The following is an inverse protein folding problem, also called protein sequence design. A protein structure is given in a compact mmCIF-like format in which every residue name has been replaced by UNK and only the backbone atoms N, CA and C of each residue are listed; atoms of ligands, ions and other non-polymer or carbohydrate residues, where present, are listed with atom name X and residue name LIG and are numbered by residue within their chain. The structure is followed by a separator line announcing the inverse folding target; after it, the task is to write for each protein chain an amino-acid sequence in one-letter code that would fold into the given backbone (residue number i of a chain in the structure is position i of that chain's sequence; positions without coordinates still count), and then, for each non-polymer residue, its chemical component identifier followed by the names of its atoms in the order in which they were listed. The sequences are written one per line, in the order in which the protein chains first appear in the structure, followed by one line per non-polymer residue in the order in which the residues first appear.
data_IF_242109576024
#
_entry.id   IF_242109576024
#
_cell.length_a   1.000
_cell.length_b   1.000
_cell.length_c   1.000
_cell.angle_alpha   90.00
_cell.angle_beta   90.00
_cell.angle_gamma   90.00
#
_symmetry.space_group_name_H-M   'P 1'
#
loop_
_entity.id
_entity.type
_entity.pdbx_description
1 polymer ?
#
# COMPACT_ATOMS: atom_id res chain seq x y z
N UNK A 1 38.35 11.86 31.01
CA UNK A 1 38.72 10.52 31.00
C UNK A 1 38.28 10.64 29.43
N UNK A 2 39.33 10.50 28.51
CA UNK A 2 39.15 10.74 26.93
C UNK A 2 39.35 8.95 26.61
N UNK A 3 38.09 8.26 25.93
CA UNK A 3 37.84 7.09 25.84
C UNK A 3 38.92 7.30 24.45
N UNK A 4 40.02 5.46 24.63
CA UNK A 4 40.76 5.50 23.10
C UNK A 4 39.90 4.87 22.76
N UNK A 5 39.58 5.81 21.47
CA UNK A 5 38.81 4.47 20.36
C UNK A 5 39.81 3.56 19.63
N UNK A 6 39.36 2.60 19.75
CA UNK A 6 40.38 1.35 18.75
C UNK A 6 40.69 1.51 17.56
N UNK A 7 41.83 1.57 17.51
CA UNK A 7 41.76 2.47 16.13
C UNK A 7 41.69 1.70 14.58
N UNK A 8 41.13 0.09 15.32
CA UNK A 8 40.51 -0.65 14.13
C UNK A 8 39.00 -0.13 13.71
N UNK A 9 38.46 0.33 14.95
CA UNK A 9 37.26 0.90 15.01
C UNK A 9 36.82 2.12 14.05
N UNK A 10 37.82 2.87 14.27
CA UNK A 10 37.89 3.96 13.33
C UNK A 10 37.68 3.87 11.92
N UNK A 11 38.87 3.29 11.61
CA UNK A 11 39.30 2.61 10.46
C UNK A 11 37.82 1.67 9.64
N UNK A 12 37.11 0.49 10.37
CA UNK A 12 36.24 -0.06 9.56
C UNK A 12 35.07 1.22 9.29
N UNK A 13 35.14 2.06 10.25
CA UNK A 13 33.76 2.60 10.65
C UNK A 13 34.13 4.02 9.58
N UNK A 14 35.12 4.48 9.27
CA UNK A 14 35.79 5.11 7.82
C UNK A 14 35.61 4.44 6.46
N UNK A 15 35.75 3.23 6.43
CA UNK A 15 35.34 2.22 5.14
C UNK A 15 34.13 2.36 5.12
N UNK A 16 33.51 1.93 5.99
CA UNK A 16 32.21 1.97 5.73
C UNK A 16 31.10 2.99 5.24
N UNK A 17 31.02 3.86 5.64
CA UNK A 17 31.22 5.54 5.33
C UNK A 17 31.53 6.13 4.06
N UNK A 18 32.94 5.72 3.66
CA UNK A 18 33.41 5.74 2.28
C UNK A 18 32.33 4.80 1.33
N UNK A 19 32.61 3.35 1.85
CA UNK A 19 31.88 2.65 0.67
C UNK A 19 29.96 3.21 0.50
N UNK A 20 29.24 3.81 1.82
CA UNK A 20 28.16 4.56 1.36
C UNK A 20 28.18 5.63 1.14
N UNK A 21 28.57 6.56 0.88
CA UNK A 21 28.52 7.81 0.27
C UNK A 21 28.92 7.69 -0.99
N UNK A 22 30.22 6.63 -1.57
CA UNK A 22 30.39 6.41 -3.13
C UNK A 22 29.50 5.81 -3.78
N UNK A 23 28.53 4.98 -2.91
CA UNK A 23 27.75 3.65 -3.69
C UNK A 23 26.70 5.56 -3.77
N UNK A 24 25.92 6.18 -3.20
CA UNK A 24 25.01 7.14 -3.25
C UNK A 24 25.24 8.01 -4.35
N UNK A 25 26.68 8.57 -4.21
CA UNK A 25 27.25 9.20 -4.92
C UNK A 25 26.98 8.97 -6.23
N UNK A 26 27.23 7.27 -6.66
CA UNK A 26 27.24 6.68 -8.13
C UNK A 26 25.79 6.46 -8.90
N UNK A 27 25.11 6.36 -7.26
CA UNK A 27 23.60 6.24 -8.07
C UNK A 27 23.02 7.65 -8.32
N UNK A 28 23.82 8.64 -7.72
CA UNK A 28 22.43 9.99 -8.49
C UNK A 28 23.67 10.48 -9.30
N UNK A 29 24.79 10.22 -9.63
CA UNK A 29 25.40 9.94 -11.01
C UNK A 29 25.11 9.26 -12.41
N UNK A 30 24.11 8.32 -12.34
CA UNK A 30 23.58 7.51 -13.18
C UNK A 30 22.46 8.17 -13.39
N UNK A 31 21.63 9.30 -12.53
CA UNK A 31 20.72 9.74 -12.53
C UNK A 31 20.47 10.96 -13.67
N UNK A 32 21.63 11.58 -13.43
CA UNK A 32 21.98 12.85 -13.21
C UNK A 32 23.30 13.85 -13.69
N UNK A 33 24.28 13.44 -14.48
CA UNK A 33 25.39 13.33 -14.52
C UNK A 33 25.93 15.20 -13.97
N UNK A 34 25.61 16.12 -13.09
CA UNK A 34 25.49 17.54 -12.66
C UNK A 34 26.30 17.21 -11.35
N UNK A 35 28.00 17.09 -11.73
CA UNK A 35 29.37 17.46 -10.95
C UNK A 35 28.89 18.15 -9.41
N UNK A 36 28.26 19.68 -9.36
CA UNK A 36 27.77 20.41 -8.56
C UNK A 36 26.74 19.77 -8.10
N UNK A 37 25.86 18.84 -8.12
CA UNK A 37 24.92 17.67 -7.09
C UNK A 37 25.84 17.45 -6.19
N UNK A 38 26.41 16.21 -7.21
CA UNK A 38 27.80 15.26 -6.24
C UNK A 38 28.07 16.13 -5.19
N UNK A 39 29.23 16.94 -5.37
CA UNK A 39 29.72 18.09 -4.74
C UNK A 39 29.28 18.82 -3.13
N UNK A 40 27.26 19.05 -3.58
CA UNK A 40 27.16 19.32 -2.56
C UNK A 40 26.06 18.07 -1.73
N UNK A 41 25.52 16.91 -2.25
CA UNK A 41 25.41 15.93 -1.29
C UNK A 41 26.66 15.65 -0.13
N UNK A 42 27.93 15.18 -0.90
CA UNK A 42 29.09 15.24 -0.10
C UNK A 42 29.38 16.12 1.05
N UNK A 43 29.02 17.29 1.08
CA UNK A 43 29.25 18.40 1.86
C UNK A 43 27.86 18.53 3.10
N UNK A 44 26.79 18.14 2.81
CA UNK A 44 25.26 18.02 3.19
C UNK A 44 24.82 17.08 4.15
N UNK A 45 25.87 15.56 3.69
CA UNK A 45 25.49 14.51 4.17
C UNK A 45 25.56 14.87 5.79
N UNK A 46 26.65 15.86 6.31
CA UNK A 46 26.41 15.42 8.43
C UNK A 46 25.22 15.70 8.79
N UNK A 47 24.61 16.81 8.14
CA UNK A 47 23.42 17.52 8.32
C UNK A 47 22.18 16.25 8.15
N UNK A 48 22.37 15.18 7.90
CA UNK A 48 21.50 14.30 7.97
C UNK A 48 21.73 12.93 8.32
N UNK A 49 22.70 13.27 9.34
CA UNK A 49 22.57 12.05 9.95
C UNK A 49 22.03 11.80 11.52
N UNK A 50 21.47 13.50 11.98
CA UNK A 50 20.37 13.32 13.50
C UNK A 50 18.94 12.51 12.62
N UNK A 51 18.61 12.89 11.42
CA UNK A 51 17.62 12.31 10.71
C UNK A 51 17.37 10.57 10.73
N UNK A 52 18.49 10.12 10.28
CA UNK A 52 18.84 8.64 10.39
C UNK A 52 18.60 8.12 11.54
N UNK A 53 18.81 8.71 12.54
CA UNK A 53 19.00 8.41 13.84
C UNK A 53 17.39 8.39 14.50
N UNK A 54 16.64 9.27 14.30
CA UNK A 54 15.08 8.91 14.18
C UNK A 54 14.72 7.33 13.63
N UNK A 55 14.05 6.48 14.62
CA UNK A 55 13.76 4.88 13.96
C UNK A 55 12.69 5.34 12.91
N UNK A 56 13.06 5.02 11.22
CA UNK A 56 12.40 5.51 10.39
C UNK A 56 10.86 4.94 10.85
N UNK A 57 9.87 5.92 10.78
CA UNK A 57 8.69 5.80 11.10
C UNK A 57 8.45 4.48 9.75
N UNK A 58 8.23 3.27 10.77
CA UNK A 58 8.47 2.01 9.73
C UNK A 58 7.45 2.31 8.36
N UNK A 59 7.62 2.64 6.83
CA UNK A 59 7.02 2.66 6.10
C UNK A 59 5.95 1.71 6.10
N UNK A 60 4.39 2.11 6.49
CA UNK A 60 3.74 0.96 6.47
C UNK A 60 3.55 1.02 4.85
N UNK A 61 4.00 0.25 4.63
CA UNK A 61 4.00 -0.65 3.22
C UNK A 61 2.53 -0.78 2.70
N UNK A 62 1.70 -0.69 3.13
CA UNK A 62 -0.05 -0.57 2.64
C UNK A 62 -0.56 0.87 3.35
N UNK A 63 -1.58 1.12 2.90
CA UNK A 63 -2.47 1.98 2.48
C UNK A 63 -3.36 2.41 3.57
N UNK A 64 -4.10 3.81 3.64
CA UNK A 64 -4.71 3.98 5.11
C UNK A 64 -6.15 2.96 5.20
N UNK A 65 -6.28 1.68 3.99
CA UNK A 65 -7.46 1.12 4.44
C UNK A 65 -7.16 -0.29 4.79
N UNK A 66 -5.74 -0.95 4.47
CA UNK A 66 -5.29 -2.47 4.22
C UNK A 66 -5.87 -3.17 5.85
N UNK A 67 -5.83 -2.43 7.00
CA UNK A 67 -6.33 -3.06 8.29
C UNK A 67 -8.08 -3.73 7.61
N UNK A 68 -8.79 -2.18 7.01
CA UNK A 68 -10.26 -2.62 6.81
C UNK A 68 -10.41 -3.78 5.81
N UNK A 69 -9.38 -3.69 4.88
CA UNK A 69 -9.41 -4.66 3.65
C UNK A 69 -9.09 -5.83 4.32
N UNK A 70 -8.05 -6.69 4.75
CA UNK A 70 -8.12 -7.81 5.87
C UNK A 70 -8.93 -7.87 6.73
N UNK A 71 -9.77 -7.26 7.28
CA UNK A 71 -10.93 -7.56 8.64
C UNK A 71 -12.16 -8.33 7.35
N UNK A 72 -12.52 -7.18 6.92
CA UNK A 72 -13.30 -7.67 5.77
C UNK A 72 -13.59 -8.98 4.80
N UNK A 73 -12.31 -8.93 4.15
CA UNK A 73 -12.17 -10.57 3.78
C UNK A 73 -11.78 -11.28 4.72
N UNK A 74 -11.09 -11.13 5.90
CA UNK A 74 -11.02 -12.76 6.62
C UNK A 74 -12.36 -12.91 7.24
N UNK A 75 -13.42 -11.94 7.42
CA UNK A 75 -14.78 -12.42 7.40
C UNK A 75 -15.59 -13.18 6.40
N UNK A 76 -15.46 -12.66 5.48
CA UNK A 76 -16.03 -13.06 4.33
C UNK A 76 -15.31 -14.75 3.84
N UNK A 77 -14.06 -15.02 4.23
CA UNK A 77 -13.08 -16.32 4.20
C UNK A 77 -13.56 -17.02 5.54
N UNK A 78 -14.03 -16.69 6.37
CA UNK A 78 -15.00 -17.48 7.52
C UNK A 78 -15.85 -18.18 7.00
N UNK A 79 -17.21 -17.03 6.30
CA UNK A 79 -18.66 -17.46 5.97
C UNK A 79 -18.38 -18.42 4.75
N UNK A 80 -17.28 -18.00 4.45
CA UNK A 80 -17.28 -19.46 2.70
C UNK A 80 -16.44 -20.58 3.61
N UNK A 81 -15.85 -20.60 4.52
CA UNK A 81 -15.34 -21.87 5.31
C UNK A 81 -16.28 -22.53 6.27
N UNK A 82 -17.58 -22.05 6.40
CA UNK A 82 -18.72 -22.48 7.24
C UNK A 82 -19.25 -23.55 6.67
N UNK A 83 -19.33 -24.93 7.03
CA UNK A 83 -20.03 -25.86 6.50
C UNK A 83 -21.35 -25.75 6.16
N UNK A 84 -22.15 -24.85 6.62
CA UNK A 84 -23.54 -24.82 6.31
C UNK A 84 -23.52 -23.92 5.08
N UNK A 85 -22.80 -23.53 4.74
CA UNK A 85 -22.15 -22.23 3.11
C UNK A 85 -22.13 -23.10 2.39
N UNK A 86 -21.31 -24.14 2.61
CA UNK A 86 -20.10 -25.41 2.04
C UNK A 86 -21.47 -25.90 0.81
N UNK A 87 -22.28 -26.06 0.88
CA UNK A 87 -23.23 -26.07 -0.46
C UNK A 87 -23.78 -24.73 -1.75
N UNK A 88 -22.78 -23.92 -1.52
CA UNK A 88 -23.17 -22.43 -2.27
C UNK A 88 -22.27 -22.66 -2.93
N UNK A 89 -22.53 -22.72 -4.30
CA UNK A 89 -21.27 -22.65 -5.97
C UNK A 89 -20.52 -21.10 -5.72
N UNK A 90 -19.54 -21.29 -4.76
CA UNK A 90 -18.97 -19.99 -4.62
C UNK A 90 -17.47 -20.21 -5.80
N UNK A 91 -17.89 -19.56 -6.98
CA UNK A 91 -16.14 -19.26 -8.32
C UNK A 91 -15.90 -18.11 -8.26
N UNK A 92 -16.04 -17.27 -7.51
CA UNK A 92 -15.52 -16.20 -7.42
C UNK A 92 -14.21 -15.86 -6.96
N UNK A 93 -13.22 -15.75 -7.68
CA UNK A 93 -12.19 -15.03 -7.52
C UNK A 93 -11.98 -14.12 -5.80
N UNK A 94 -12.21 -14.44 -5.23
CA UNK A 94 -12.13 -13.87 -3.65
C UNK A 94 -10.54 -13.18 -3.49
N UNK A 95 -9.55 -13.63 -3.94
CA UNK A 95 -8.15 -13.43 -3.69
C UNK A 95 -7.91 -12.56 -4.82
N UNK A 96 -8.28 -12.50 -6.17
CA UNK A 96 -7.62 -11.31 -6.62
C UNK A 96 -8.23 -10.02 -6.27
N UNK A 97 -9.74 -10.15 -6.18
CA UNK A 97 -10.53 -9.25 -5.35
C UNK A 97 -9.28 -8.46 -4.33
N UNK A 98 -8.84 -8.98 -2.98
CA UNK A 98 -8.21 -8.61 -2.28
C UNK A 98 -6.96 -8.20 -2.72
N UNK A 99 -6.04 -8.92 -3.67
CA UNK A 99 -5.13 -8.31 -3.72
C UNK A 99 -5.33 -7.05 -4.81
N UNK A 100 -6.33 -6.79 -5.55
CA UNK A 100 -6.74 -5.54 -6.25
C UNK A 100 -7.17 -4.51 -5.30
N UNK A 101 -7.78 -4.50 -4.49
CA UNK A 101 -7.86 -3.51 -3.17
C UNK A 101 -6.95 -3.04 -2.56
N UNK A 102 -5.70 -4.09 -1.75
CA UNK A 102 -4.52 -3.98 -1.83
C UNK A 102 -3.75 -3.13 -2.42
N UNK A 103 -3.78 -3.49 -3.61
CA UNK A 103 -3.08 -2.48 -4.57
C UNK A 103 -3.58 -1.23 -4.67
N UNK A 104 -5.06 -1.13 -4.84
CA UNK A 104 -5.53 0.26 -4.84
C UNK A 104 -5.12 1.06 -3.79
N UNK A 105 -5.33 0.59 -2.18
CA UNK A 105 -4.75 1.12 -1.35
C UNK A 105 -3.53 1.44 -0.78
N UNK A 106 -2.41 0.82 -1.87
CA UNK A 106 -1.43 1.46 -1.89
C UNK A 106 -0.75 2.61 -2.46
N UNK A 107 -1.51 2.24 -2.96
CA UNK A 107 -1.73 3.45 -4.27
C UNK A 107 -2.26 5.17 -3.58
N UNK A 108 -3.38 4.67 -2.48
CA UNK A 108 -3.68 5.89 -1.61
C UNK A 108 -2.99 6.36 -0.58
N UNK A 109 -2.00 5.29 -0.50
CA UNK A 109 -1.21 5.72 0.42
C UNK A 109 0.35 6.38 -0.10
N UNK A 110 0.44 6.29 -1.37
CA UNK A 110 1.25 6.96 -1.92
C UNK A 110 0.83 8.91 -2.25
N UNK A 111 -0.63 9.33 -2.88
CA UNK A 111 -1.16 9.97 -2.11
C UNK A 111 -0.76 10.90 -1.07
N UNK A 112 -1.13 10.43 -0.13
CA UNK A 112 -1.00 10.99 1.19
C UNK A 112 0.12 11.24 1.41
N UNK A 113 1.61 10.57 0.94
CA UNK A 113 2.55 11.16 1.06
C UNK A 113 2.97 12.38 -0.22
N UNK A 114 2.86 12.41 -1.06
CA UNK A 114 2.61 13.17 -2.40
C UNK A 114 1.69 14.63 -1.49
N UNK A 115 0.76 14.07 -0.90
CA UNK A 115 0.11 15.65 -0.50
C UNK A 115 0.66 16.29 1.06
N UNK A 116 1.34 15.50 1.69
CA UNK A 116 1.93 15.90 2.68
C UNK A 116 3.43 16.23 1.74
N UNK A 117 4.11 16.13 0.98
CA UNK A 117 6.16 16.54 0.13
C UNK A 117 4.73 18.32 -0.35
N UNK A 118 3.85 18.04 -1.02
CA UNK A 118 3.09 19.20 -1.93
C UNK A 118 2.68 20.10 -1.55
N UNK A 119 2.42 20.43 0.33
CA UNK A 119 1.35 21.52 1.26
C UNK A 119 -0.43 20.85 1.01
N UNK A 120 -0.36 19.55 0.16
CA UNK A 120 -1.66 19.67 -0.36
C UNK A 120 -2.77 20.31 -1.46
N UNK A 121 -1.53 19.68 -2.30
CA UNK A 121 -2.41 19.99 -3.62
C UNK A 121 -4.30 19.38 -3.93
N UNK A 122 -5.24 20.72 -4.00
CA UNK A 122 -6.49 20.18 -4.02
C UNK A 122 -6.75 19.22 -4.73
N UNK A 123 -6.82 19.50 -5.92
CA UNK A 123 -6.40 18.37 -7.18
C UNK A 123 -6.65 16.97 -6.68
N UNK A 124 -5.27 16.82 -6.13
CA UNK A 124 -4.87 15.56 -5.75
C UNK A 124 -5.82 15.22 -4.49
N UNK A 125 -5.67 15.93 -3.81
CA UNK A 125 -6.69 15.21 -2.33
C UNK A 125 -8.22 15.32 -2.71
N UNK A 126 -8.68 15.79 -4.00
CA UNK A 126 -9.91 15.68 -4.09
C UNK A 126 -10.41 14.22 -5.06
N UNK A 127 -8.96 14.12 -5.87
CA UNK A 127 -8.88 12.91 -6.68
C UNK A 127 -8.56 11.35 -5.51
N UNK A 128 -7.66 11.56 -4.64
CA UNK A 128 -7.51 11.09 -3.25
C UNK A 128 -8.93 10.22 -2.44
N UNK A 129 -9.98 11.75 -2.21
CA UNK A 129 -10.61 11.46 -1.12
C UNK A 129 -12.18 10.89 -2.17
N UNK A 130 -12.11 10.88 -3.65
CA UNK A 130 -12.76 10.29 -4.67
C UNK A 130 -12.69 8.39 -4.76
N UNK A 131 -11.41 8.37 -4.88
CA UNK A 131 -10.79 7.06 -4.34
C UNK A 131 -10.66 6.06 -3.38
N UNK A 132 -10.73 6.99 -2.23
CA UNK A 132 -10.88 6.64 -0.46
C UNK A 132 -12.49 6.19 -0.60
N UNK A 133 -13.28 7.17 -1.19
CA UNK A 133 -14.86 6.72 -1.14
C UNK A 133 -15.18 5.81 -1.99
N UNK A 134 -14.69 5.19 -3.12
CA UNK A 134 -14.89 4.00 -3.75
C UNK A 134 -14.57 2.99 -3.18
N UNK A 135 -13.19 2.38 -2.68
CA UNK A 135 -12.84 1.69 -2.09
C UNK A 135 -13.85 1.24 -0.49
N UNK A 136 -14.14 2.07 -0.48
CA UNK A 136 -15.30 2.00 0.86
C UNK A 136 -16.59 1.43 0.47
N UNK A 137 -17.03 2.19 -0.66
CA UNK A 137 -18.56 1.35 -1.15
C UNK A 137 -18.16 -0.09 -2.03
N UNK A 138 -16.94 -0.48 -2.36
CA UNK A 138 -16.66 -1.55 -2.69
C UNK A 138 -16.45 -3.06 -1.34
N UNK A 139 -16.06 -2.28 -0.31
CA UNK A 139 -16.25 -3.14 0.97
C UNK A 139 -17.37 -2.98 1.44
N UNK A 140 -18.51 -1.74 1.48
CA UNK A 140 -19.38 -2.14 2.18
C UNK A 140 -20.32 -3.35 1.51
N UNK A 141 -20.00 -3.24 -0.34
CA UNK A 141 -21.02 -4.17 -1.00
C UNK A 141 -20.62 -5.66 -0.50
N UNK A 142 -18.71 -6.11 -0.06
CA UNK A 142 -18.56 -7.08 -0.04
C UNK A 142 -19.14 -7.49 1.53
N UNK A 143 -19.32 -6.34 2.56
CA UNK A 143 -20.06 -6.91 3.71
C UNK A 143 -21.32 -7.51 3.66
N UNK A 144 -22.38 -6.51 2.36
CA UNK A 144 -23.28 -6.84 2.22
C UNK A 144 -23.72 -8.23 1.84
N UNK A 145 -22.60 -9.00 0.82
CA UNK A 145 -22.37 -10.23 -0.01
C UNK A 145 -22.20 -11.32 1.17
N UNK A 146 -21.37 -11.04 2.31
CA UNK A 146 -21.06 -11.72 3.36
C UNK A 146 -22.72 -11.74 3.92
N UNK A 147 -23.24 -11.13 4.07
CA UNK A 147 -24.69 -11.27 4.49
C UNK A 147 -25.63 -12.06 3.66
N UNK A 148 -25.57 -11.80 1.89
CA UNK A 148 -26.41 -12.55 1.44
C UNK A 148 -25.82 -14.09 1.30
N UNK A 149 -24.75 -14.49 1.67
CA UNK A 149 -24.55 -15.82 1.67
C UNK A 149 -24.67 -16.72 2.85
N UNK A 150 -24.69 -15.93 4.07
CA UNK A 150 -25.58 -15.62 5.27
C UNK A 150 -26.71 -16.16 5.17
N UNK A 151 -27.73 -15.39 4.49
CA UNK A 151 -29.29 -15.47 4.51
C UNK A 151 -29.55 -16.62 3.57
N UNK A 152 -28.83 -17.22 2.05
CA UNK A 152 -28.92 -18.23 1.37
C UNK A 152 -28.84 -19.19 2.15
N UNK A 153 -27.73 -19.25 2.70
CA UNK A 153 -27.20 -20.39 3.44
C UNK A 153 -28.12 -20.99 4.63
N UNK A 154 -29.28 -20.13 5.11
CA UNK A 154 -30.48 -20.61 5.71
C UNK A 154 -31.71 -20.61 5.07
N UNK A 155 -31.65 -20.20 3.29
CA UNK A 155 -33.31 -20.52 2.66
C UNK A 155 -33.39 -21.06 1.65
N UNK A 156 -31.66 -21.50 1.45
CA UNK A 156 -31.62 -22.05 -0.07
C UNK A 156 -31.42 -21.48 -1.01
N UNK A 157 -31.80 -19.53 -1.54
CA UNK A 157 -31.71 -18.93 -2.31
C UNK A 157 -30.19 -18.70 -3.59
N UNK A 158 -29.38 -19.58 -4.14
CA UNK A 158 -28.44 -19.69 -4.37
C UNK A 158 -28.78 -18.15 -5.52
N UNK A 159 -29.60 -18.13 -6.50
CA UNK A 159 -29.21 -17.33 -7.54
C UNK A 159 -29.43 -15.94 -7.41
N UNK A 160 -29.81 -15.13 -6.30
CA UNK A 160 -29.32 -13.68 -5.74
C UNK A 160 -28.01 -13.75 -5.50
N UNK A 161 -26.97 -14.73 -4.93
CA UNK A 161 -25.59 -14.36 -4.38
C UNK A 161 -24.79 -14.32 -5.99
N UNK A 162 -25.03 -15.20 -7.00
CA UNK A 162 -24.49 -15.28 -8.17
C UNK A 162 -24.53 -13.97 -8.99
N UNK A 163 -25.68 -13.51 -9.15
CA UNK A 163 -25.53 -12.33 -9.61
C UNK A 163 -25.31 -10.68 -9.13
N UNK A 164 -25.18 -10.96 -7.59
CA UNK A 164 -24.78 -9.53 -6.78
C UNK A 164 -23.07 -9.84 -6.86
N UNK A 165 -22.40 -10.84 -6.91
CA UNK A 165 -21.23 -11.20 -7.16
C UNK A 165 -20.59 -10.46 -8.52
N UNK A 166 -21.34 -11.04 -9.53
CA UNK A 166 -21.06 -10.73 -10.98
C UNK A 166 -21.60 -9.32 -11.35
N UNK A 167 -21.55 -8.48 -10.30
CA UNK A 167 -21.97 -7.15 -10.37
C UNK A 167 -20.17 -6.33 -9.84
N UNK A 168 -20.52 -6.96 -8.62
CA UNK A 168 -19.06 -6.48 -7.96
C UNK A 168 -18.03 -6.63 -8.26
N UNK A 169 -17.59 -7.95 -9.48
CA UNK A 169 -16.81 -8.21 -10.33
C UNK A 169 -15.96 -7.13 -10.79
N UNK A 170 -18.18 -6.46 -12.14
CA UNK A 170 -17.72 -5.87 -13.21
C UNK A 170 -17.36 -4.95 -12.43
N UNK A 171 -18.11 -4.06 -11.42
CA UNK A 171 -17.67 -2.83 -11.16
C UNK A 171 -15.93 -2.48 -10.57
N UNK A 172 -15.37 -3.63 -9.95
CA UNK A 172 -13.97 -3.39 -9.70
C UNK A 172 -13.00 -3.77 -10.91
N UNK A 173 -13.09 -4.17 -12.08
CA UNK A 173 -12.94 -3.98 -13.54
C UNK A 173 -12.92 -2.49 -14.12
N UNK A 174 -14.31 -2.07 -14.13
CA UNK A 174 -14.31 -1.16 -14.59
C UNK A 174 -13.65 0.14 -13.50
N UNK A 175 -13.27 0.00 -12.23
CA UNK A 175 -12.31 0.65 -11.28
C UNK A 175 -10.76 0.79 -11.89
N UNK A 176 -10.32 -0.88 -12.06
CA UNK A 176 -9.22 -0.79 -13.16
C UNK A 176 -8.95 -0.22 -14.54
N UNK A 177 -9.76 -0.01 -15.10
CA UNK A 177 -10.17 0.27 -16.26
C UNK A 177 -9.83 1.88 -16.80
N UNK A 178 -10.69 2.26 -15.85
CA UNK A 178 -10.70 4.38 -15.45
C UNK A 178 -9.29 4.73 -14.67
N UNK A 179 -8.72 3.74 -14.18
CA UNK A 179 -7.17 4.02 -13.86
C UNK A 179 -6.44 3.58 -14.92
N UNK A 180 -6.57 2.99 -15.71
CA UNK A 180 -5.27 2.27 -16.72
C UNK A 180 -5.72 3.82 -17.82
N UNK A 181 -6.86 4.09 -18.19
CA UNK A 181 -6.84 4.99 -19.41
C UNK A 181 -6.32 6.43 -18.59
N UNK A 182 -5.94 6.90 -17.53
CA UNK A 182 -5.60 8.30 -16.68
C UNK A 182 -4.48 8.35 -16.07
N UNK A 183 -3.56 7.53 -16.40
CA UNK A 183 -2.40 6.89 -15.71
C UNK A 183 -0.84 7.01 -16.75
#
# INVERSE_FOLDING_TARGET
MIAYVQPGLAAVLGVAYLATGGAVAWSLYRKDPSPAVVAGALVAWPVFLPLLGAPPARPRLGGPLQGRIHEVFGALERTLADPVAAGVPWDADVGGLRDALLASDARLGLADRLLAETGGDAGLREARERAACAIGGVLDEVVQLRLQIGLAALHGDEGAIRAHLAALLARVRALDEVTRIHG
#
